data_IF_981249187611
#
_entry.id   IF_981249187611
#
_cell.length_a   1.000
_cell.length_b   1.000
_cell.length_c   1.000
_cell.angle_alpha   90.00
_cell.angle_beta   90.00
_cell.angle_gamma   90.00
#
_symmetry.space_group_name_H-M   'P 1'
#
loop_
_entity.id
_entity.type
_entity.pdbx_description
1 polymer ?
#
# COMPACT_ATOMS: atom_id res chain seq x y z
N UNK A 1 -13.27 3.86 -9.91
CA UNK A 1 -12.25 4.87 -9.02
C UNK A 1 -10.82 4.90 -9.80
N UNK A 2 -9.93 5.80 -10.30
CA UNK A 2 -8.56 5.18 -10.86
C UNK A 2 -7.88 4.56 -10.64
N UNK A 3 -7.46 4.25 -11.54
CA UNK A 3 -6.14 3.17 -11.24
C UNK A 3 -4.83 4.20 -11.22
N UNK A 4 -4.74 4.16 -9.82
CA UNK A 4 -3.70 4.99 -9.25
C UNK A 4 -2.66 4.63 -9.76
N UNK A 5 -1.72 5.57 -10.88
CA UNK A 5 -1.05 5.36 -11.63
C UNK A 5 0.44 5.36 -10.71
N UNK A 6 0.38 4.31 -9.83
CA UNK A 6 1.60 4.00 -8.83
C UNK A 6 3.23 4.23 -9.61
N UNK A 7 3.18 3.20 -10.93
CA UNK A 7 4.14 3.43 -11.51
C UNK A 7 4.25 4.61 -12.25
N UNK A 8 3.44 5.55 -12.67
CA UNK A 8 3.46 7.23 -12.85
C UNK A 8 4.08 8.05 -11.22
N UNK A 9 3.30 7.59 -10.34
CA UNK A 9 3.82 8.07 -9.01
C UNK A 9 5.53 7.96 -8.85
N UNK A 10 5.71 6.53 -8.64
CA UNK A 10 7.22 6.02 -8.47
C UNK A 10 8.07 6.63 -9.36
N UNK A 11 7.90 6.96 -10.91
CA UNK A 11 8.16 7.02 -11.77
C UNK A 11 8.67 8.64 -11.83
N UNK A 12 7.68 9.54 -11.60
CA UNK A 12 7.60 10.64 -11.23
C UNK A 12 8.18 11.12 -9.92
N UNK A 13 8.68 10.06 -8.91
CA UNK A 13 9.22 10.46 -7.71
C UNK A 13 10.81 10.25 -8.38
N UNK A 14 11.12 9.36 -8.99
CA UNK A 14 12.23 9.39 -9.91
C UNK A 14 12.65 10.25 -10.98
N UNK A 15 11.81 10.73 -11.03
CA UNK A 15 12.46 11.68 -12.01
C UNK A 15 12.40 13.16 -11.54
N UNK A 16 11.62 13.56 -10.81
CA UNK A 16 12.02 14.40 -9.69
C UNK A 16 13.57 14.53 -9.04
N UNK A 17 14.03 13.38 -8.46
CA UNK A 17 15.01 12.81 -7.65
C UNK A 17 16.04 12.87 -8.80
N UNK A 18 15.57 12.66 -10.02
CA UNK A 18 16.90 12.51 -11.62
C UNK A 18 17.16 14.37 -11.97
N UNK A 19 16.05 14.90 -11.67
CA UNK A 19 16.09 16.41 -12.12
C UNK A 19 16.43 17.20 -11.10
N UNK A 20 16.41 17.12 -10.04
CA UNK A 20 17.16 17.97 -8.80
C UNK A 20 18.34 17.54 -8.74
N UNK A 21 19.31 16.99 -9.73
CA UNK A 21 20.99 16.48 -9.52
C UNK A 21 21.00 15.38 -8.42
N UNK A 22 20.30 14.71 -8.16
CA UNK A 22 20.85 13.45 -6.83
C UNK A 22 21.51 12.12 -7.83
N UNK A 23 20.74 12.52 -8.90
CA UNK A 23 21.53 10.92 -9.81
C UNK A 23 23.01 11.44 -10.86
N UNK A 24 23.35 13.16 -10.77
CA UNK A 24 24.45 13.37 -11.46
C UNK A 24 25.97 13.53 -10.83
N UNK A 25 25.97 12.52 -9.56
CA UNK A 25 26.80 12.97 -8.30
C UNK A 25 27.47 11.64 -7.75
N UNK A 26 27.02 10.66 -8.65
CA UNK A 26 27.24 8.94 -7.80
C UNK A 26 28.19 8.54 -8.81
N UNK A 27 29.76 9.19 -8.80
CA UNK A 27 30.48 7.69 -9.14
C UNK A 27 31.24 6.96 -8.04
N UNK A 28 30.97 5.75 -8.10
CA UNK A 28 31.86 4.85 -7.20
C UNK A 28 30.22 3.83 -7.56
N UNK A 29 30.53 2.85 -8.72
CA UNK A 29 30.86 1.74 -8.17
C UNK A 29 32.33 1.06 -7.65
N UNK A 30 31.90 0.35 -6.25
CA UNK A 30 32.63 -0.01 -5.63
C UNK A 30 33.33 0.72 -4.42
N UNK A 31 33.01 1.83 -4.13
CA UNK A 31 33.49 2.05 -2.68
C UNK A 31 33.04 2.21 -2.06
N UNK A 32 33.40 2.30 -0.64
CA UNK A 32 32.70 2.47 0.32
C UNK A 32 32.42 3.50 0.87
N UNK A 33 30.73 3.43 1.68
CA UNK A 33 29.81 4.42 1.81
C UNK A 33 30.43 5.50 2.35
N UNK A 34 31.68 5.94 2.76
CA UNK A 34 32.04 7.33 2.78
C UNK A 34 32.61 8.58 2.18
N UNK A 35 32.08 8.31 0.81
CA UNK A 35 32.64 9.07 -0.29
C UNK A 35 31.48 9.24 -1.35
N UNK A 36 30.30 9.54 -0.52
CA UNK A 36 29.02 10.11 -1.68
C UNK A 36 29.26 11.56 -1.40
N UNK A 37 28.74 12.39 -2.12
CA UNK A 37 29.15 14.21 -2.06
C UNK A 37 27.61 13.74 -1.16
N UNK A 38 27.51 14.99 -0.26
CA UNK A 38 26.49 14.86 0.82
C UNK A 38 25.68 15.98 0.58
N UNK A 39 24.45 15.56 0.08
CA UNK A 39 23.29 16.22 0.64
C UNK A 39 22.89 16.07 1.71
N UNK A 40 23.31 16.89 2.97
CA UNK A 40 23.18 16.82 4.24
C UNK A 40 21.85 17.01 4.62
N UNK A 41 20.59 16.85 3.85
CA UNK A 41 18.72 16.78 3.98
C UNK A 41 18.33 15.91 3.79
N UNK A 42 19.28 14.75 2.79
CA UNK A 42 18.59 13.70 2.00
C UNK A 42 18.90 12.47 3.33
N UNK A 43 17.44 12.20 3.58
CA UNK A 43 17.66 10.50 4.54
C UNK A 43 18.60 9.70 4.00
N UNK A 44 19.14 9.02 4.19
CA UNK A 44 20.64 7.86 4.46
C UNK A 44 19.81 6.74 3.88
N UNK A 45 18.80 6.43 4.60
CA UNK A 45 18.00 5.32 4.03
C UNK A 45 16.96 5.70 2.59
N UNK A 46 16.86 6.53 2.15
CA UNK A 46 16.48 7.13 0.93
C UNK A 46 17.52 6.68 -0.33
N UNK A 47 18.20 7.78 0.08
CA UNK A 47 19.55 7.55 -0.24
C UNK A 47 19.98 5.73 -1.24
N UNK A 48 19.98 5.29 -0.09
CA UNK A 48 20.04 3.67 -0.31
C UNK A 48 19.04 2.86 -1.22
N UNK A 49 18.06 3.06 -0.97
CA UNK A 49 16.97 2.67 -2.08
C UNK A 49 17.23 3.06 -3.04
N UNK A 50 17.40 4.51 -3.82
CA UNK A 50 17.72 4.72 -4.87
C UNK A 50 18.49 4.32 -5.19
N UNK A 51 19.73 3.97 -4.46
CA UNK A 51 21.35 3.79 -5.30
C UNK A 51 20.97 1.83 -5.78
N UNK A 52 20.38 1.46 -4.76
CA UNK A 52 19.83 -0.48 -4.92
C UNK A 52 19.08 -0.54 -6.00
N UNK A 53 18.07 0.45 -6.46
CA UNK A 53 17.22 0.64 -7.30
C UNK A 53 17.96 0.58 -8.79
N UNK A 54 19.00 1.61 -9.18
CA UNK A 54 20.08 1.91 -10.20
C UNK A 54 20.95 0.83 -10.49
N UNK A 55 21.56 0.20 -9.34
CA UNK A 55 22.55 -0.94 -9.59
C UNK A 55 22.19 -2.52 -10.01
N UNK A 56 21.21 -2.34 -9.57
CA UNK A 56 19.91 -4.32 -9.91
C UNK A 56 19.59 -4.17 -11.30
N UNK A 57 19.94 -3.26 -12.25
CA UNK A 57 18.80 -3.72 -13.70
C UNK A 57 17.45 -4.29 -13.84
N UNK A 58 16.43 -3.79 -13.03
CA UNK A 58 15.26 -4.03 -13.34
C UNK A 58 14.99 -5.60 -12.48
N UNK A 59 15.49 -5.62 -11.06
CA UNK A 59 14.02 -7.09 -10.93
C UNK A 59 13.20 -5.92 -9.43
N UNK A 60 11.91 -5.53 -9.98
CA UNK A 60 10.93 -4.61 -8.82
C UNK A 60 10.05 -5.78 -8.40
N UNK A 61 10.14 -7.43 -7.98
CA UNK A 61 9.30 -8.55 -7.53
C UNK A 61 8.49 -7.52 -6.35
N UNK A 62 8.98 -6.78 -6.21
CA UNK A 62 8.14 -6.08 -4.53
C UNK A 62 7.08 -5.05 -5.15
N UNK A 63 7.20 -4.37 -6.73
CA UNK A 63 6.37 -3.49 -7.03
C UNK A 63 5.18 -4.39 -7.51
N UNK A 64 5.44 -5.37 -7.91
CA UNK A 64 4.74 -6.55 -8.16
C UNK A 64 3.75 -7.01 -7.19
N UNK A 65 4.16 -7.56 -6.44
CA UNK A 65 4.15 -7.59 -5.01
C UNK A 65 3.20 -6.58 -4.33
N UNK A 66 3.52 -5.57 -4.23
CA UNK A 66 2.73 -4.65 -3.99
C UNK A 66 1.11 -4.43 -4.51
N UNK A 67 1.34 -4.40 -5.42
CA UNK A 67 -0.03 -4.12 -6.41
C UNK A 67 -1.17 -5.31 -6.60
N UNK A 68 -0.44 -7.02 -6.02
CA UNK A 68 -1.10 -8.20 -5.98
C UNK A 68 -1.69 -7.44 -4.67
N UNK A 69 -1.30 -7.45 -3.61
CA UNK A 69 -1.52 -6.93 -2.12
C UNK A 69 -2.93 -5.74 -2.11
N UNK A 70 -2.63 -5.15 -2.64
CA UNK A 70 -3.53 -3.78 -2.99
C UNK A 70 -4.67 -4.02 -3.54
N UNK A 71 -4.29 -4.85 -4.83
CA UNK A 71 -5.50 -5.53 -5.72
C UNK A 71 -6.65 -6.66 -4.79
N UNK A 72 -5.97 -7.29 -3.70
CA UNK A 72 -6.24 -8.60 -2.51
C UNK A 72 -7.77 -7.50 -1.56
N UNK A 73 -6.71 -6.45 -1.20
CA UNK A 73 -7.56 -5.49 -0.08
C UNK A 73 -8.54 -4.75 -0.95
N UNK A 74 -8.79 -4.67 -2.16
CA UNK A 74 -9.70 -4.12 -2.72
C UNK A 74 -10.69 -5.01 -3.21
N UNK A 75 -10.24 -6.33 -3.29
CA UNK A 75 -11.14 -7.23 -3.77
C UNK A 75 -11.92 -7.60 -2.39
N UNK A 76 -11.29 -7.77 -1.47
CA UNK A 76 -11.83 -8.11 0.57
C UNK A 76 -12.54 -7.33 0.24
N UNK A 77 -12.76 -5.85 0.22
CA UNK A 77 -13.62 -5.09 0.47
C UNK A 77 -14.88 -5.09 -0.54
N UNK A 78 -15.19 -5.52 -1.43
CA UNK A 78 -16.27 -5.49 -2.59
C UNK A 78 -17.48 -6.37 -1.48
N UNK A 79 -17.74 -7.73 -1.00
CA UNK A 79 -18.40 -8.08 -0.64
C UNK A 79 -18.73 -6.94 1.03
N UNK A 80 -18.12 -7.14 1.54
CA UNK A 80 -18.27 -5.78 2.99
C UNK A 80 -19.39 -4.80 2.72
N UNK A 81 -18.48 -3.69 1.34
CA UNK A 81 -19.42 -2.51 0.97
C UNK A 81 -21.16 -2.69 0.56
N UNK A 82 -20.81 -3.59 -0.13
CA UNK A 82 -22.79 -4.19 -0.87
C UNK A 82 -23.22 -4.11 0.64
N UNK A 83 -22.57 -5.38 1.40
CA UNK A 83 -23.50 -5.79 2.61
C UNK A 83 -23.73 -4.67 3.33
N UNK A 84 -22.87 -3.61 3.76
CA UNK A 84 -23.31 -2.45 4.11
C UNK A 84 -23.76 -1.79 3.65
N UNK A 85 -24.42 -1.05 2.37
CA UNK A 85 -25.36 -0.73 1.68
C UNK A 85 -26.73 -1.48 2.00
N UNK A 86 -27.15 -2.66 1.83
CA UNK A 86 -28.03 -3.45 2.30
C UNK A 86 -28.24 -3.02 3.46
N UNK A 87 -27.76 -3.31 4.39
CA UNK A 87 -28.15 -3.01 5.29
C UNK A 87 -28.53 -2.00 5.31
N UNK A 88 -27.61 -0.99 5.81
CA UNK A 88 -28.05 0.82 5.40
C UNK A 88 -29.45 0.62 5.26
N UNK A 89 -29.79 0.19 3.62
CA UNK A 89 -31.03 0.64 3.11
C UNK A 89 -32.00 0.05 4.33
N UNK A 90 -31.84 -1.53 4.33
CA UNK A 90 -32.82 -2.17 5.42
C UNK A 90 -33.51 -1.55 6.63
N UNK A 91 -32.38 -0.71 7.13
CA UNK A 91 -32.41 -0.75 8.50
C UNK A 91 -33.29 1.00 8.67
N UNK A 92 -33.42 1.83 7.28
CA UNK A 92 -34.43 2.66 6.96
C UNK A 92 -35.72 2.36 7.09
N UNK A 93 -36.35 1.08 6.78
CA UNK A 93 -37.45 0.68 6.48
C UNK A 93 -37.99 -0.63 7.52
N UNK A 94 -37.08 -0.97 8.11
CA UNK A 94 -37.19 -2.23 9.24
C UNK A 94 -36.19 -1.91 10.75
N UNK A 95 -35.94 -1.18 11.61
CA UNK A 95 -35.05 -0.70 12.41
C UNK A 95 -34.86 -1.74 12.73
N UNK A 96 -35.11 -2.98 13.32
CA UNK A 96 -34.67 -4.52 14.32
C UNK A 96 -34.66 -5.58 12.89
N UNK A 97 -34.14 -5.13 11.63
CA UNK A 97 -33.85 -6.05 10.77
C UNK A 97 -32.87 -7.03 10.99
N UNK A 98 -33.08 -7.98 11.90
CA UNK A 98 -32.13 -9.06 12.08
C UNK A 98 -31.54 -9.74 11.49
N UNK A 99 -32.02 -10.29 10.17
CA UNK A 99 -31.85 -10.72 9.05
C UNK A 99 -30.70 -10.03 8.42
N UNK A 100 -30.72 -8.66 8.47
CA UNK A 100 -29.91 -7.67 7.73
C UNK A 100 -28.66 -7.67 8.45
N UNK A 101 -28.52 -7.47 9.91
CA UNK A 101 -27.95 -7.37 10.72
C UNK A 101 -26.43 -8.67 10.89
N UNK A 102 -27.46 -9.96 10.75
CA UNK A 102 -26.72 -11.39 10.39
C UNK A 102 -25.92 -11.56 9.44
N UNK A 103 -26.64 -10.52 8.36
CA UNK A 103 -25.60 -10.97 6.37
C UNK A 103 -24.33 -9.85 7.15
N UNK A 104 -24.86 -8.47 7.68
CA UNK A 104 -23.90 -7.85 7.58
C UNK A 104 -22.71 -7.54 8.57
N UNK A 105 -22.90 -8.91 10.06
CA UNK A 105 -22.14 -9.33 10.55
C UNK A 105 -21.23 -10.41 9.94
N UNK A 106 -21.40 -11.15 9.41
CA UNK A 106 -21.00 -12.25 8.42
C UNK A 106 -19.86 -12.01 7.59
N UNK A 107 -20.47 -11.24 6.94
CA UNK A 107 -19.53 -10.41 5.87
C UNK A 107 -18.13 -9.63 6.49
N UNK A 108 -18.76 -8.75 7.54
CA UNK A 108 -17.58 -7.95 8.33
C UNK A 108 -16.21 -9.37 8.78
N UNK A 109 -17.02 -10.28 9.66
CA UNK A 109 -16.30 -11.58 9.95
C UNK A 109 -15.04 -11.97 8.56
N UNK A 110 -15.91 -12.57 7.90
CA UNK A 110 -15.02 -12.33 6.18
C UNK A 110 -13.92 -11.63 5.96
N UNK A 111 -14.28 -10.30 6.33
CA UNK A 111 -13.49 -9.12 5.57
C UNK A 111 -12.54 -9.92 6.83
N UNK A 112 -12.61 -9.32 8.12
CA UNK A 112 -11.57 -9.50 8.81
C UNK A 112 -10.51 -10.29 8.87
N UNK A 113 -10.93 -11.85 8.62
CA UNK A 113 -10.37 -12.93 8.37
C UNK A 113 -9.58 -12.56 7.49
N UNK A 114 -9.94 -11.79 5.71
CA UNK A 114 -9.01 -11.81 4.82
C UNK A 114 -8.37 -10.48 4.96
N UNK A 115 -8.23 -9.78 5.90
CA UNK A 115 -7.47 -9.33 6.17
C UNK A 115 -6.11 -9.63 7.05
N UNK A 116 -6.65 -10.68 7.48
CA UNK A 116 -5.51 -10.93 8.72
C UNK A 116 -4.34 -11.64 7.39
N UNK A 117 -5.31 -12.93 6.41
CA UNK A 117 -4.64 -13.14 5.71
C UNK A 117 -3.54 -12.18 4.73
N UNK A 118 -3.75 -11.06 4.57
CA UNK A 118 -3.22 -10.04 3.57
C UNK A 118 -2.42 -9.49 4.50
N UNK A 119 -2.38 -9.37 5.53
CA UNK A 119 -1.64 -8.48 7.06
C UNK A 119 -0.44 -9.62 6.60
N UNK A 120 -0.49 -10.32 6.80
CA UNK A 120 0.91 -11.82 6.84
C UNK A 120 1.76 -11.42 4.97
N UNK A 121 0.95 -11.16 4.46
CA UNK A 121 1.92 -11.18 3.33
C UNK A 121 2.30 -9.73 3.69
N UNK A 122 1.61 -8.77 3.74
CA UNK A 122 2.30 -7.11 4.34
C UNK A 122 3.96 -7.46 5.38
N UNK A 123 3.61 -8.71 5.72
CA UNK A 123 5.07 -8.58 6.87
C UNK A 123 5.91 -9.23 5.73
N UNK A 124 5.74 -10.10 4.72
CA UNK A 124 6.68 -10.98 4.00
C UNK A 124 7.07 -10.07 2.89
N UNK A 125 6.23 -9.13 1.92
CA UNK A 125 6.51 -7.44 1.62
C UNK A 125 7.75 -6.76 2.32
N UNK A 126 7.55 -6.46 3.49
CA UNK A 126 7.82 -6.09 4.44
C UNK A 126 9.71 -6.08 4.92
N UNK A 127 9.42 -7.83 4.58
CA UNK A 127 11.26 -8.29 4.64
C UNK A 127 11.61 -8.32 3.42
N UNK A 128 11.31 -7.89 2.06
CA UNK A 128 11.52 -7.79 0.61
C UNK A 128 12.10 -6.78 0.57
N UNK A 129 11.45 -5.93 1.13
CA UNK A 129 11.52 -4.23 0.61
C UNK A 129 13.17 -3.77 0.80
N UNK A 130 14.10 -3.13 0.09
CA UNK A 130 15.46 -2.74 0.54
C UNK A 130 15.61 -1.62 1.59
N UNK A 131 14.13 -0.89 2.03
CA UNK A 131 14.26 0.37 2.97
C UNK A 131 12.71 0.48 3.32
N UNK A 132 12.85 0.99 4.81
CA UNK A 132 11.67 1.19 5.28
C UNK A 132 10.33 2.14 4.62
N UNK A 133 11.03 3.05 3.63
CA UNK A 133 10.25 4.01 2.93
C UNK A 133 9.51 3.35 1.80
N UNK A 134 9.53 1.89 1.44
CA UNK A 134 8.54 1.25 0.86
C UNK A 134 7.59 0.38 1.61
N UNK A 135 7.75 0.07 2.68
CA UNK A 135 7.29 -0.77 3.84
C UNK A 135 5.79 -0.57 3.54
N UNK A 136 5.00 -1.15 3.81
CA UNK A 136 3.72 -1.26 3.70
C UNK A 136 3.02 -1.38 5.66
N UNK A 137 1.74 -0.47 5.96
CA UNK A 137 1.48 -0.51 7.27
C UNK A 137 0.31 -1.91 7.16
N UNK A 138 0.42 -2.16 7.91
CA UNK A 138 -0.46 -3.54 8.83
C UNK A 138 -2.11 -2.93 8.64
N UNK A 139 -3.46 -3.57 8.04
CA UNK A 139 -4.74 -3.53 7.81
C UNK A 139 -5.25 -3.60 9.59
N UNK A 140 -5.83 -2.56 9.89
CA UNK A 140 -7.12 -2.73 10.78
C UNK A 140 -8.58 -2.79 10.34
N UNK A 141 -9.31 -3.50 10.84
CA UNK A 141 -10.50 -4.22 10.42
C UNK A 141 -11.06 -2.85 10.44
N UNK A 142 -11.15 -1.76 11.64
CA UNK A 142 -12.11 -1.13 11.98
C UNK A 142 -11.25 0.32 11.23
N UNK A 143 -10.15 0.95 11.24
CA UNK A 143 -9.84 1.21 10.25
C UNK A 143 -10.32 1.51 8.49
N UNK A 144 -9.96 0.22 7.92
CA UNK A 144 -10.50 -0.03 6.46
C UNK A 144 -12.24 -0.36 6.59
N UNK A 145 -12.54 -0.19 7.75
CA UNK A 145 -14.51 -0.55 7.40
C UNK A 145 -14.83 1.03 7.59
N UNK A 146 -14.29 1.56 8.25
CA UNK A 146 -14.66 3.41 8.34
C UNK A 146 -14.33 3.61 6.83
N UNK A 147 -13.35 3.75 6.13
CA UNK A 147 -12.83 4.01 4.98
C UNK A 147 -13.86 3.54 4.06
N UNK A 148 -14.26 2.42 3.62
CA UNK A 148 -14.85 1.63 3.13
C UNK A 148 -16.11 2.22 3.02
N UNK A 149 -17.22 2.23 4.50
CA UNK A 149 -18.40 3.07 4.64
C UNK A 149 -18.58 4.09 4.58
N UNK A 150 -17.73 5.23 4.20
CA UNK A 150 -17.42 6.63 4.49
C UNK A 150 -18.40 6.97 3.27
N UNK A 151 -19.53 7.84 3.06
CA UNK A 151 -20.21 8.37 1.95
C UNK A 151 -18.85 9.35 0.77
N UNK A 152 -19.41 8.97 0.05
CA UNK A 152 -18.41 9.70 -1.06
C UNK A 152 -18.82 11.06 -1.58
N UNK A 153 -18.30 11.85 -0.56
CA UNK A 153 -18.19 13.22 -0.99
C UNK A 153 -17.77 13.36 -2.46
#
# INVERSE_FOLDING_TARGET
MGNIDWEGFIEKKIREAMEKGEFSNLRGEGRPFSEMEENPFEDPDQRLAFHMLKSNGFTLPWITRRQEILTQVERAGIPLRRSWEIYQHRIQFRPNDAQAEANWQRAYAQFTQRLAEINKQIDDYNLMVPSDVFRMLPLYPERELARLTAPHS
#
